data_IF_937360097728
#
_entry.id   IF_937360097728
#
_cell.length_a   1.000
_cell.length_b   1.000
_cell.length_c   1.000
_cell.angle_alpha   90.00
_cell.angle_beta   90.00
_cell.angle_gamma   90.00
#
_symmetry.space_group_name_H-M   'P 1'
#
loop_
_entity.id
_entity.type
_entity.pdbx_description
1 polymer ?
#
# COMPACT_ATOMS: atom_id res chain seq x y z
N UNK A 1 6.42 16.37 20.11
CA UNK A 1 7.11 15.41 19.94
C UNK A 1 7.23 14.25 21.03
N UNK A 2 7.18 12.70 20.72
CA UNK A 2 7.63 11.52 20.88
C UNK A 2 9.11 11.99 21.41
N UNK A 3 9.33 11.72 22.86
CA UNK A 3 11.05 11.89 22.75
C UNK A 3 10.90 10.32 23.51
N UNK A 4 11.86 9.80 22.02
CA UNK A 4 12.30 8.45 22.02
C UNK A 4 13.41 8.95 22.78
N UNK A 5 13.99 7.38 23.71
CA UNK A 5 15.35 7.07 24.14
C UNK A 5 16.60 7.40 22.85
N UNK A 6 17.72 8.10 23.53
CA UNK A 6 18.68 8.30 22.21
C UNK A 6 19.15 6.74 22.30
N UNK A 7 19.51 6.16 20.89
CA UNK A 7 20.39 4.84 20.98
C UNK A 7 20.63 5.05 19.53
N UNK A 8 21.87 3.96 19.26
CA UNK A 8 22.77 3.49 18.13
C UNK A 8 22.99 2.20 18.45
N UNK A 9 22.95 1.41 16.96
CA UNK A 9 23.24 -0.01 16.93
C UNK A 9 24.23 0.16 15.77
N UNK A 10 25.63 0.53 15.60
CA UNK A 10 26.79 0.44 14.21
C UNK A 10 27.81 -0.52 14.89
N UNK A 11 27.40 -1.48 13.55
CA UNK A 11 28.60 -3.07 13.25
C UNK A 11 27.77 -3.69 11.86
N UNK A 12 28.24 -4.63 11.73
CA UNK A 12 28.28 -5.43 10.29
C UNK A 12 26.59 -6.13 10.79
N UNK A 13 26.09 -6.39 10.15
CA UNK A 13 24.79 -7.33 10.14
C UNK A 13 24.83 -8.39 8.63
N UNK A 14 24.20 -9.32 8.89
CA UNK A 14 23.97 -10.47 7.99
C UNK A 14 22.86 -11.10 7.98
N UNK A 15 22.21 -11.40 6.92
CA UNK A 15 20.52 -11.01 6.40
C UNK A 15 20.79 -12.92 5.42
N UNK A 16 20.25 -13.82 6.18
CA UNK A 16 19.80 -15.21 5.75
C UNK A 16 18.39 -15.25 5.22
N UNK A 17 18.38 -15.47 3.94
CA UNK A 17 17.10 -15.37 3.39
C UNK A 17 17.01 -16.98 2.24
N UNK A 18 15.40 -17.68 2.39
CA UNK A 18 14.92 -18.89 2.24
C UNK A 18 14.89 -18.37 0.18
N UNK A 19 15.25 -16.89 -0.26
CA UNK A 19 14.67 -16.40 -1.51
C UNK A 19 16.05 -16.73 -2.17
N UNK A 20 15.77 -16.39 -3.72
CA UNK A 20 16.89 -16.56 -4.42
C UNK A 20 17.70 -14.90 -4.73
N UNK A 21 19.18 -14.87 -4.63
CA UNK A 21 20.21 -13.55 -4.80
C UNK A 21 19.14 -12.46 -4.91
N UNK A 22 19.40 -11.64 -3.60
CA UNK A 22 19.17 -10.45 -3.29
C UNK A 22 17.84 -9.86 -2.58
N UNK A 23 17.15 -11.01 -2.72
CA UNK A 23 15.81 -11.00 -1.77
C UNK A 23 14.79 -10.29 -2.31
N UNK A 24 13.96 -11.19 -3.01
CA UNK A 24 12.89 -10.16 -4.19
C UNK A 24 11.96 -8.92 -3.34
N UNK A 25 11.85 -9.20 -2.08
CA UNK A 25 11.32 -8.21 -1.32
C UNK A 25 11.57 -6.94 -1.34
N UNK A 26 13.00 -6.82 -1.14
CA UNK A 26 14.01 -5.34 -1.22
C UNK A 26 13.85 -4.53 -2.77
N UNK A 27 13.22 -5.53 -3.63
CA UNK A 27 12.94 -4.99 -5.06
C UNK A 27 11.27 -4.43 -5.12
N UNK A 28 10.55 -4.30 -4.52
CA UNK A 28 9.11 -5.15 -4.40
C UNK A 28 8.42 -6.06 -5.33
N UNK A 29 8.89 -7.24 -5.31
CA UNK A 29 8.49 -8.21 -5.89
C UNK A 29 7.93 -9.45 -4.25
N UNK A 30 7.28 -10.22 -4.58
CA UNK A 30 7.14 -11.54 -3.87
C UNK A 30 8.33 -12.51 -3.64
N UNK A 31 8.25 -13.00 -2.35
CA UNK A 31 9.35 -14.12 -2.04
C UNK A 31 9.14 -14.90 -3.15
N UNK A 32 10.50 -15.43 -3.27
CA UNK A 32 10.31 -16.70 -4.36
C UNK A 32 9.90 -17.61 -4.49
N UNK A 33 9.70 -18.21 -2.86
CA UNK A 33 9.43 -19.63 -2.81
C UNK A 33 7.77 -19.44 -2.35
N UNK A 34 6.90 -17.95 -2.71
CA UNK A 34 6.11 -17.80 -1.96
C UNK A 34 5.79 -17.57 -0.27
N UNK A 35 6.54 -17.89 0.32
CA UNK A 35 6.90 -17.52 2.05
C UNK A 35 8.26 -16.70 2.02
N UNK A 36 8.14 -16.38 3.39
CA UNK A 36 9.61 -15.62 3.75
C UNK A 36 10.31 -16.60 5.21
N UNK A 37 11.00 -17.19 4.99
CA UNK A 37 11.78 -17.48 5.87
C UNK A 37 13.25 -17.17 6.15
N UNK A 38 13.90 -16.09 7.21
CA UNK A 38 14.90 -15.56 7.73
C UNK A 38 15.60 -15.63 9.15
N UNK A 39 17.06 -15.80 8.74
CA UNK A 39 17.55 -15.32 10.08
C UNK A 39 18.65 -14.17 9.60
N UNK A 40 18.40 -13.25 10.88
CA UNK A 40 19.09 -12.12 10.86
C UNK A 40 19.87 -11.65 11.93
N UNK A 41 20.94 -11.30 11.65
CA UNK A 41 22.48 -11.16 12.77
C UNK A 41 22.97 -9.72 12.55
N UNK A 42 23.36 -9.35 13.91
CA UNK A 42 24.03 -8.05 13.73
C UNK A 42 25.00 -8.34 14.82
N UNK A 43 26.53 -7.93 14.30
CA UNK A 43 27.64 -7.27 15.73
C UNK A 43 27.57 -5.89 16.06
N UNK A 44 27.36 -5.79 17.19
CA UNK A 44 27.20 -4.46 17.60
C UNK A 44 28.47 -4.17 17.95
N UNK A 45 29.28 -3.86 16.85
CA UNK A 45 31.04 -3.12 17.26
C UNK A 45 30.91 -1.72 17.76
N UNK A 46 29.95 -0.78 18.22
CA UNK A 46 29.58 0.41 18.71
C UNK A 46 28.02 0.59 19.43
N UNK A 47 27.54 0.80 20.41
CA UNK A 47 25.83 1.14 20.35
C UNK A 47 25.74 1.40 21.76
N UNK A 48 24.80 2.27 22.10
CA UNK A 48 24.29 3.22 23.01
C UNK A 48 22.74 2.73 22.94
N UNK A 49 21.86 2.60 24.42
CA UNK A 49 20.97 2.69 24.39
C UNK A 49 20.61 3.83 25.95
N UNK A 50 20.49 5.10 25.42
CA UNK A 50 20.61 5.77 26.68
C UNK A 50 22.16 5.79 27.45
N UNK A 51 22.08 6.03 28.54
CA UNK A 51 23.57 5.69 29.61
C UNK A 51 24.14 4.02 29.08
N UNK A 52 23.44 3.19 28.42
CA UNK A 52 23.55 1.56 28.57
C UNK A 52 24.42 1.37 27.45
N UNK A 53 25.51 1.15 27.57
CA UNK A 53 26.75 0.42 26.41
C UNK A 53 26.27 -0.75 25.91
N UNK A 54 26.17 -1.22 24.61
CA UNK A 54 25.55 -1.96 24.26
C UNK A 54 27.11 -2.52 23.25
N UNK A 55 28.34 -2.27 23.50
CA UNK A 55 29.23 -2.63 22.70
C UNK A 55 29.97 -4.05 22.67
N UNK A 56 30.25 -4.84 21.61
CA UNK A 56 30.50 -6.07 21.37
C UNK A 56 29.34 -7.08 21.70
N UNK A 57 28.47 -6.81 21.78
CA UNK A 57 26.97 -7.67 21.72
C UNK A 57 26.71 -7.97 20.61
N UNK A 58 26.57 -9.53 20.37
CA UNK A 58 25.84 -10.50 19.35
C UNK A 58 24.12 -9.89 19.61
N UNK A 59 23.30 -10.06 18.53
CA UNK A 59 22.07 -10.49 18.04
C UNK A 59 21.80 -10.99 17.28
N UNK A 60 20.37 -11.92 17.13
CA UNK A 60 20.36 -13.04 16.05
C UNK A 60 18.59 -12.98 16.14
N UNK A 61 17.70 -12.74 15.06
CA UNK A 61 16.40 -12.76 15.18
C UNK A 61 16.00 -13.86 14.05
N UNK A 62 15.36 -14.94 14.17
CA UNK A 62 14.73 -16.07 13.11
C UNK A 62 13.36 -15.27 12.61
N UNK A 63 12.73 -15.23 11.68
CA UNK A 63 12.02 -14.56 11.40
C UNK A 63 11.41 -16.18 10.29
N UNK A 64 9.64 -16.19 10.77
CA UNK A 64 8.88 -16.79 9.68
C UNK A 64 7.50 -15.71 9.06
N UNK A 65 7.33 -15.83 7.57
CA UNK A 65 5.94 -15.03 7.35
C UNK A 65 5.46 -16.35 5.89
N UNK A 66 4.21 -17.06 6.49
CA UNK A 66 3.63 -17.68 5.27
C UNK A 66 3.53 -17.27 3.76
N UNK A 67 3.43 -15.79 3.76
CA UNK A 67 3.14 -15.36 2.95
C UNK A 67 4.62 -13.87 2.15
N UNK A 68 4.14 -12.74 2.01
CA UNK A 68 4.91 -11.17 1.70
C UNK A 68 4.91 -10.89 3.01
N UNK A 69 5.99 -10.21 3.38
CA UNK A 69 6.22 -9.56 4.60
C UNK A 69 5.14 -8.54 5.36
N UNK A 70 4.70 -7.61 3.88
CA UNK A 70 3.76 -7.09 4.33
C UNK A 70 2.16 -7.78 4.14
N UNK A 71 1.76 -8.98 3.59
CA UNK A 71 0.87 -9.37 4.53
C UNK A 71 0.42 -9.65 5.54
N UNK A 72 1.57 -9.99 6.54
CA UNK A 72 1.61 -9.89 8.27
C UNK A 72 1.62 -11.21 8.70
N UNK A 73 1.06 -11.37 9.70
CA UNK A 73 0.85 -12.88 9.99
C UNK A 73 2.14 -13.58 10.27
N UNK A 74 3.43 -12.68 11.15
CA UNK A 74 4.78 -13.51 10.84
C UNK A 74 5.27 -13.84 12.34
N UNK A 75 5.65 -14.63 12.59
CA UNK A 75 6.75 -14.98 13.63
C UNK A 75 7.97 -14.63 13.86
N UNK A 76 8.67 -13.83 14.87
CA UNK A 76 9.91 -14.22 15.68
C UNK A 76 10.41 -14.42 16.61
N UNK A 77 11.58 -14.65 16.79
CA UNK A 77 12.65 -15.64 17.66
C UNK A 77 13.28 -14.39 18.17
N UNK A 78 14.20 -13.88 18.73
CA UNK A 78 15.06 -13.12 19.24
C UNK A 78 16.06 -13.87 20.04
N UNK A 79 17.39 -13.81 19.79
CA UNK A 79 18.36 -14.49 20.51
C UNK A 79 19.47 -13.23 20.75
N UNK A 80 19.74 -13.26 22.26
CA UNK A 80 20.04 -11.94 22.25
C UNK A 80 21.91 -12.67 23.18
N UNK A 81 23.39 -12.01 22.80
CA UNK A 81 24.20 -12.47 23.30
C UNK A 81 23.78 -12.97 25.04
N UNK A 82 24.66 -13.72 25.70
CA UNK A 82 24.22 -14.15 27.16
C UNK A 82 25.24 -13.25 27.83
N UNK A 83 25.94 -13.09 27.04
CA UNK A 83 26.98 -12.25 27.92
C UNK A 83 25.90 -11.10 28.30
N UNK A 84 24.93 -10.45 27.79
CA UNK A 84 24.31 -9.66 27.98
C UNK A 84 24.23 -9.30 29.05
N UNK A 85 23.72 -7.99 29.90
CA UNK A 85 23.47 -7.58 31.36
C UNK A 85 21.91 -7.87 31.34
N UNK A 86 21.49 -7.98 32.38
CA UNK A 86 19.59 -7.27 32.23
C UNK A 86 19.33 -5.80 31.81
N UNK A 87 20.48 -4.91 32.02
CA UNK A 87 20.14 -3.70 31.13
C UNK A 87 20.13 -3.49 29.85
N UNK A 88 21.11 -4.35 29.57
CA UNK A 88 21.27 -4.61 28.36
C UNK A 88 20.64 -5.66 27.53
N UNK A 89 19.85 -6.33 27.96
CA UNK A 89 19.10 -7.51 27.10
C UNK A 89 17.55 -6.78 27.03
N UNK A 90 17.34 -5.76 28.61
CA UNK A 90 15.73 -5.01 28.51
C UNK A 90 16.31 -3.77 26.86
N UNK A 91 17.37 -3.71 26.82
CA UNK A 91 17.52 -2.44 25.42
C UNK A 91 17.38 -2.96 24.18
N UNK A 92 17.81 -3.91 24.22
CA UNK A 92 17.71 -4.87 22.99
C UNK A 92 16.46 -5.33 22.83
N UNK A 93 15.64 -5.68 23.61
CA UNK A 93 14.31 -6.16 23.23
C UNK A 93 13.32 -4.45 23.33
N UNK A 94 13.90 -3.47 23.81
CA UNK A 94 12.81 -2.54 23.13
C UNK A 94 13.37 -1.63 21.93
N UNK A 95 14.75 -2.25 21.84
CA UNK A 95 15.52 -1.71 20.12
C UNK A 95 14.11 -2.04 19.18
N UNK A 96 14.33 -3.55 19.67
CA UNK A 96 14.02 -5.00 18.63
C UNK A 96 12.60 -5.39 18.47
N UNK A 97 12.10 -4.68 19.40
CA UNK A 97 10.51 -4.71 19.61
C UNK A 97 9.93 -3.09 18.17
N UNK A 98 10.75 -2.59 18.44
CA UNK A 98 10.35 -1.26 17.70
C UNK A 98 9.47 -0.25 18.79
N UNK A 99 9.90 -0.42 19.84
CA UNK A 99 9.37 0.53 21.11
C UNK A 99 9.84 1.94 20.67
N UNK A 100 11.52 2.25 20.77
CA UNK A 100 11.80 3.37 20.88
C UNK A 100 12.40 3.98 19.56
N UNK A 101 11.71 4.10 18.72
CA UNK A 101 11.84 4.41 17.31
C UNK A 101 10.59 5.15 16.75
N UNK A 102 10.87 5.93 15.46
CA UNK A 102 9.92 6.38 14.78
C UNK A 102 8.99 4.97 14.07
N UNK A 103 7.54 5.20 13.69
CA UNK A 103 6.69 4.00 13.54
C UNK A 103 7.63 3.49 11.84
N UNK A 104 8.48 4.52 11.18
CA UNK A 104 8.93 4.25 9.76
C UNK A 104 10.30 3.68 10.27
N UNK A 105 11.14 3.54 11.63
CA UNK A 105 12.10 2.71 11.14
C UNK A 105 11.86 1.43 11.26
N UNK A 106 13.21 0.56 10.46
CA UNK A 106 13.06 -0.93 10.93
C UNK A 106 12.55 -1.86 11.26
N UNK A 107 12.67 -1.74 12.89
CA UNK A 107 12.20 -2.46 13.69
C UNK A 107 11.05 -2.43 14.02
N UNK A 108 10.29 -1.48 13.40
CA UNK A 108 9.21 -0.97 13.95
C UNK A 108 8.00 -1.20 12.85
N UNK A 109 7.82 -1.57 11.52
CA UNK A 109 7.74 -1.87 10.47
C UNK A 109 8.12 -3.68 10.64
N UNK A 110 8.31 -4.10 10.74
CA UNK A 110 8.94 -5.45 11.00
C UNK A 110 7.99 -6.12 11.81
N UNK A 111 7.93 -5.33 13.31
CA UNK A 111 7.33 -5.24 14.57
C UNK A 111 5.97 -5.56 14.09
N UNK A 112 5.65 -4.71 13.04
CA UNK A 112 3.70 -4.25 13.19
C UNK A 112 3.48 -4.99 11.96
N UNK A 113 4.65 -6.15 11.60
CA UNK A 113 3.63 -7.64 10.79
C UNK A 113 3.76 -8.86 11.70
N UNK A 114 4.44 -8.56 12.74
CA UNK A 114 4.15 -9.67 13.21
C UNK A 114 3.37 -9.88 14.23
N UNK A 115 2.80 -11.01 13.89
CA UNK A 115 1.35 -11.87 15.17
C UNK A 115 1.91 -12.24 16.23
N UNK A 116 3.31 -12.70 16.08
CA UNK A 116 3.36 -13.42 17.31
C UNK A 116 5.08 -13.16 17.38
N UNK A 117 5.34 -12.83 18.79
CA UNK A 117 7.23 -12.44 19.40
C UNK A 117 7.18 -13.49 20.30
N UNK A 118 8.19 -14.82 20.32
CA UNK A 118 8.25 -16.07 20.94
C UNK A 118 9.39 -15.13 22.30
N UNK A 119 9.16 -16.16 23.15
CA UNK A 119 10.30 -15.57 24.19
C UNK A 119 11.67 -15.21 23.87
N UNK A 120 12.58 -14.58 24.09
CA UNK A 120 13.39 -14.42 23.90
C UNK A 120 14.34 -15.06 24.58
N UNK A 121 15.27 -15.65 23.86
CA UNK A 121 16.53 -16.74 24.10
C UNK A 121 17.67 -15.66 25.00
N UNK A 122 18.45 -16.08 25.86
CA UNK A 122 19.49 -15.82 26.29
C UNK A 122 21.02 -16.66 26.14
N UNK A 123 21.54 -17.10 25.04
CA UNK A 123 22.31 -17.77 24.64
C UNK A 123 23.64 -17.55 23.95
N UNK A 124 24.87 -17.97 23.45
CA UNK A 124 25.47 -17.90 23.20
C UNK A 124 25.32 -17.43 21.13
N UNK A 125 25.32 -16.78 21.20
CA UNK A 125 25.55 -16.03 19.66
C UNK A 125 26.57 -15.49 19.09
N UNK A 126 26.65 -15.85 17.91
CA UNK A 126 28.11 -15.62 17.17
C UNK A 126 27.75 -15.17 15.94
N UNK A 127 28.08 -13.90 15.88
CA UNK A 127 27.72 -13.54 14.56
C UNK A 127 28.81 -12.36 13.15
N UNK A 128 29.31 -13.29 12.55
CA UNK A 128 30.79 -12.72 11.62
C UNK A 128 30.40 -12.42 10.44
N UNK A 129 31.12 -11.22 9.96
CA UNK A 129 31.04 -10.60 8.52
C UNK A 129 32.47 -10.05 8.19
N UNK A 130 32.84 -11.09 7.27
CA UNK A 130 34.25 -10.19 6.28
C UNK A 130 33.65 -9.88 4.95
N UNK A 131 33.76 -7.77 4.76
CA UNK A 131 32.97 -7.81 3.80
C UNK A 131 33.97 -7.52 2.58
N UNK A 132 35.66 -8.05 2.97
CA UNK A 132 36.30 -8.26 1.83
C UNK A 132 36.66 -9.45 1.94
N UNK A 133 36.48 -10.31 1.99
CA UNK A 133 36.08 -11.87 1.72
C UNK A 133 34.73 -11.85 0.86
N UNK A 134 33.76 -10.81 1.09
CA UNK A 134 31.94 -11.48 1.10
C UNK A 134 31.47 -12.83 1.59
N UNK A 135 32.22 -12.77 2.88
CA UNK A 135 31.58 -14.45 3.64
C UNK A 135 30.91 -13.73 5.06
N UNK A 136 29.53 -14.39 5.48
CA UNK A 136 29.17 -14.12 6.52
C UNK A 136 28.74 -15.16 7.55
N UNK A 137 28.40 -15.24 8.75
CA UNK A 137 27.67 -16.48 9.49
C UNK A 137 26.90 -15.73 10.77
N UNK A 138 25.92 -16.92 10.80
CA UNK A 138 25.22 -16.52 12.29
C UNK A 138 25.22 -18.25 12.84
N UNK A 139 25.74 -17.95 14.06
CA UNK A 139 25.65 -19.00 14.60
C UNK A 139 25.06 -18.73 15.72
N UNK A 140 24.06 -19.61 15.97
CA UNK A 140 23.81 -20.43 17.28
C UNK A 140 23.33 -21.52 17.60
N UNK A 141 24.33 -22.14 18.51
CA UNK A 141 24.45 -23.56 18.80
C UNK A 141 23.26 -24.15 18.42
N UNK A 142 22.85 -24.86 18.06
CA UNK A 142 21.51 -26.33 18.30
C UNK A 142 20.08 -25.18 17.64
N UNK A 143 20.32 -24.69 17.15
CA UNK A 143 19.69 -23.22 16.80
C UNK A 143 19.71 -22.93 15.57
N UNK A 144 20.47 -21.99 14.68
CA UNK A 144 20.75 -21.46 13.90
C UNK A 144 22.27 -21.31 13.72
N UNK A 145 22.39 -22.25 12.51
CA UNK A 145 23.74 -22.45 11.17
C UNK A 145 23.39 -21.92 10.03
N UNK A 146 24.10 -20.91 10.02
CA UNK A 146 24.12 -19.99 8.78
C UNK A 146 25.00 -19.91 8.17
N UNK A 147 25.77 -19.65 6.70
CA UNK A 147 27.14 -19.52 6.07
C UNK A 147 26.74 -18.51 4.80
N UNK A 148 26.87 -17.13 4.73
CA UNK A 148 27.10 -16.76 3.41
C UNK A 148 28.23 -16.76 2.67
N UNK A 149 28.55 -17.32 1.33
CA UNK A 149 29.71 -17.00 0.58
C UNK A 149 29.57 -16.26 -0.62
N UNK A 150 30.42 -16.10 -1.51
CA UNK A 150 30.37 -15.13 -2.41
C UNK A 150 29.94 -16.26 -3.61
N UNK A 151 29.18 -14.98 -4.45
CA UNK A 151 28.13 -15.20 -5.71
C UNK A 151 29.59 -15.80 -6.84
N UNK A 152 29.21 -16.99 -7.13
CA UNK A 152 29.91 -17.88 -8.15
C UNK A 152 29.38 -17.39 -9.42
N UNK A 153 30.67 -17.08 -10.33
CA UNK A 153 30.30 -16.85 -11.88
C UNK A 153 30.39 -18.70 -12.56
N UNK A 154 28.87 -19.19 -12.96
CA UNK A 154 29.06 -20.26 -13.58
C UNK A 154 29.54 -20.54 -14.63
N UNK A 155 30.74 -19.45 -15.17
CA UNK A 155 31.62 -19.81 -16.70
C UNK A 155 32.70 -20.38 -15.82
N UNK A 156 33.52 -19.40 -14.93
CA UNK A 156 34.59 -19.92 -14.66
C UNK A 156 34.95 -19.69 -13.27
N UNK A 157 33.87 -20.08 -12.44
CA UNK A 157 33.71 -20.37 -10.47
C UNK A 157 34.74 -18.66 -9.94
N UNK A 158 35.16 -17.91 -10.70
CA UNK A 158 35.38 -16.67 -10.00
C UNK A 158 34.48 -16.15 -9.30
N UNK A 159 34.76 -15.11 -7.71
CA UNK A 159 33.58 -14.79 -6.95
C UNK A 159 33.34 -13.58 -8.03
N UNK A 160 32.00 -12.85 -7.86
CA UNK A 160 30.95 -12.28 -8.77
C UNK A 160 30.22 -11.36 -7.42
N UNK A 161 31.25 -10.07 -7.78
CA UNK A 161 30.77 -9.07 -6.60
C UNK A 161 29.47 -8.38 -7.35
N UNK A 162 28.39 -8.62 -6.90
CA UNK A 162 27.35 -7.49 -7.40
C UNK A 162 26.99 -5.94 -6.05
N UNK A 163 26.67 -5.46 -6.42
CA UNK A 163 26.20 -4.41 -5.20
C UNK A 163 25.10 -3.09 -6.05
N UNK A 164 24.47 -3.42 -4.67
CA UNK A 164 23.26 -2.68 -5.23
C UNK A 164 23.39 -1.26 -4.66
N UNK A 165 22.93 -0.39 -5.14
CA UNK A 165 22.37 1.43 -5.02
C UNK A 165 20.88 1.51 -5.02
N UNK A 166 20.40 1.47 -4.06
CA UNK A 166 18.45 2.29 -4.37
C UNK A 166 18.99 3.62 -4.51
N UNK A 167 18.71 4.49 -5.33
CA UNK A 167 19.01 5.66 -5.18
C UNK A 167 18.17 6.79 -4.42
N UNK A 168 16.91 6.10 -4.31
CA UNK A 168 15.76 6.85 -3.57
C UNK A 168 15.34 6.53 -2.22
N UNK A 169 16.40 5.00 -1.83
CA UNK A 169 16.05 4.83 -0.44
C UNK A 169 16.77 5.18 0.73
N UNK A 170 15.65 6.05 1.32
CA UNK A 170 16.57 7.11 2.89
C UNK A 170 17.08 5.77 3.55
N UNK A 171 18.54 6.02 3.81
CA UNK A 171 19.06 5.17 4.31
C UNK A 171 19.12 3.71 4.36
N UNK A 172 20.40 3.44 3.03
CA UNK A 172 21.47 2.36 3.41
C UNK A 172 21.93 2.08 1.46
N UNK A 173 22.80 2.28 0.97
CA UNK A 173 24.01 1.68 0.19
C UNK A 173 24.44 -0.23 0.68
N UNK A 174 23.54 -1.03 0.27
CA UNK A 174 23.60 -2.42 1.05
C UNK A 174 24.59 -3.06 -0.09
N UNK A 175 25.34 -3.78 -0.10
CA UNK A 175 25.79 -4.93 -1.49
C UNK A 175 24.56 -5.90 -1.31
N UNK A 176 24.87 -6.88 -2.77
CA UNK A 176 24.00 -7.58 -2.86
C UNK A 176 24.45 -8.74 -1.65
N UNK A 177 23.78 -9.14 -0.74
CA UNK A 177 24.48 -10.54 0.39
C UNK A 177 24.24 -11.16 -0.37
N UNK A 178 25.17 -12.45 -0.79
CA UNK A 178 25.03 -13.37 -1.82
C UNK A 178 23.94 -15.22 -1.46
N UNK A 179 23.64 -15.45 -2.12
CA UNK A 179 22.50 -16.47 -1.48
C UNK A 179 23.34 -17.12 -0.83
N UNK A 180 22.45 -17.64 0.47
CA UNK A 180 23.47 -18.43 1.32
C UNK A 180 23.69 -19.65 0.60
N UNK A 181 25.01 -20.65 0.37
CA UNK A 181 25.48 -21.51 0.20
C UNK A 181 24.87 -22.92 0.41
N UNK A 182 24.47 -22.87 1.86
CA UNK A 182 23.33 -23.52 2.40
C UNK A 182 22.02 -23.02 2.77
N UNK A 183 21.27 -23.75 2.62
CA UNK A 183 19.73 -22.90 2.62
C UNK A 183 19.96 -23.17 4.64
N UNK A 184 19.49 -21.80 5.18
CA UNK A 184 19.45 -21.90 6.36
C UNK A 184 18.33 -23.41 7.02
N UNK A 185 19.18 -23.79 7.89
CA UNK A 185 18.58 -25.02 8.48
C UNK A 185 17.90 -24.29 9.93
N UNK A 186 16.85 -23.63 9.37
CA UNK A 186 15.58 -22.91 10.23
C UNK A 186 14.93 -24.23 10.95
N UNK A 187 14.62 -24.95 12.05
CA UNK A 187 13.66 -26.01 12.28
C UNK A 187 12.63 -25.37 11.49
N UNK A 188 12.09 -25.56 10.93
CA UNK A 188 10.14 -25.88 10.35
C UNK A 188 9.84 -26.22 11.91
N UNK A 189 8.89 -25.55 12.65
CA UNK A 189 8.37 -25.48 13.81
C UNK A 189 7.87 -27.20 14.07
N UNK A 190 8.76 -27.72 14.59
CA UNK A 190 8.84 -28.90 15.60
C UNK A 190 8.79 -30.56 15.07
N UNK A 191 9.87 -30.68 14.81
CA UNK A 191 10.49 -32.19 15.16
C UNK A 191 12.06 -32.31 15.76
N UNK A 192 11.20 -32.34 17.01
CA UNK A 192 12.21 -32.97 17.80
C UNK A 192 11.55 -34.42 17.63
N UNK A 193 11.60 -35.62 17.44
CA UNK A 193 11.82 -36.51 18.43
C UNK A 193 12.87 -37.26 19.00
N UNK A 194 13.19 -38.15 20.02
CA UNK A 194 14.34 -38.82 20.18
C UNK A 194 14.70 -39.65 19.47
N UNK A 195 16.01 -39.79 18.68
CA UNK A 195 16.26 -41.24 17.97
C UNK A 195 14.92 -42.37 17.66
N UNK A 196 14.54 -42.75 16.52
CA UNK A 196 14.62 -43.89 15.78
C UNK A 196 14.08 -44.19 14.86
N UNK A 197 13.84 -44.82 13.72
CA UNK A 197 13.87 -44.93 12.48
C UNK A 197 12.53 -45.36 11.70
N UNK A 198 12.41 -44.89 10.53
CA UNK A 198 11.94 -45.51 9.23
C UNK A 198 10.17 -45.97 9.69
N UNK A 199 9.60 -45.89 8.80
CA UNK A 199 8.17 -46.62 7.47
C UNK A 199 6.45 -45.72 8.85
N UNK A 200 5.97 -45.53 7.39
CA UNK A 200 4.85 -45.95 7.86
C UNK A 200 3.56 -44.70 8.46
N UNK A 201 3.05 -43.66 7.22
CA UNK A 201 1.64 -43.73 7.38
C UNK A 201 1.21 -42.48 8.66
N UNK A 202 1.16 -41.55 9.45
CA UNK A 202 0.21 -41.57 10.10
C UNK A 202 -0.67 -40.02 9.68
N UNK A 203 -1.84 -40.29 8.87
CA UNK A 203 -2.80 -39.52 8.30
C UNK A 203 -3.25 -38.21 9.61
N UNK A 204 -2.75 -36.57 9.12
CA UNK A 204 -2.53 -35.40 10.22
C UNK A 204 -3.87 -34.96 9.97
N UNK A 205 -4.76 -34.94 10.04
CA UNK A 205 -6.19 -33.40 9.62
C UNK A 205 -5.93 -31.72 9.73
N UNK A 206 -5.98 -31.54 8.59
CA UNK A 206 -5.25 -30.05 8.06
C UNK A 206 -6.43 -29.55 8.83
N UNK A 207 -7.23 -28.88 9.75
CA UNK A 207 -8.44 -28.69 10.35
C UNK A 207 -8.06 -28.17 11.86
N UNK A 208 -6.90 -28.02 12.47
CA UNK A 208 -6.92 -27.03 13.69
C UNK A 208 -5.79 -26.10 13.65
N UNK A 209 -5.45 -25.10 13.75
CA UNK A 209 -5.91 -24.01 14.42
C UNK A 209 -6.06 -22.89 13.04
N UNK A 210 -7.11 -23.10 12.12
CA UNK A 210 -7.17 -21.33 11.00
C UNK A 210 -8.19 -20.21 12.34
N UNK A 211 -7.51 -19.74 13.59
CA UNK A 211 -7.47 -19.11 14.15
C UNK A 211 -8.33 -17.86 13.69
N UNK A 212 -9.70 -17.76 13.54
CA UNK A 212 -9.86 -16.10 12.25
C UNK A 212 -8.86 -15.14 13.10
N UNK A 213 -8.44 -14.57 12.31
CA UNK A 213 -8.15 -12.73 12.71
C UNK A 213 -9.26 -12.26 13.57
N UNK A 214 -8.53 -11.91 14.48
CA UNK A 214 -9.75 -10.90 15.72
C UNK A 214 -10.27 -10.24 14.67
N UNK A 215 -11.42 -9.76 14.26
CA UNK A 215 -12.17 -8.63 13.70
C UNK A 215 -11.50 -7.35 13.99
N UNK A 216 -10.65 -6.41 13.48
CA UNK A 216 -10.47 -5.00 14.25
C UNK A 216 -11.68 -4.85 14.18
N UNK A 217 -12.51 -4.52 14.73
CA UNK A 217 -13.86 -3.68 15.24
C UNK A 217 -13.81 -2.50 14.90
N UNK A 218 -12.67 -1.61 15.03
CA UNK A 218 -12.34 -0.50 15.29
C UNK A 218 -12.16 -0.05 13.58
N UNK A 219 -11.30 -1.30 12.72
CA UNK A 219 -11.60 -1.27 11.44
C UNK A 219 -12.66 -1.08 10.59
N UNK A 220 -13.62 -2.04 11.14
CA UNK A 220 -14.60 -2.55 10.54
C UNK A 220 -15.94 -1.62 10.45
N UNK A 221 -15.87 -0.86 12.11
CA UNK A 221 -16.68 0.40 12.15
C UNK A 221 -16.00 1.47 11.51
N UNK A 222 -15.22 2.09 11.14
CA UNK A 222 -14.54 2.81 10.10
C UNK A 222 -14.82 2.72 8.95
N UNK A 223 -14.63 1.65 8.23
CA UNK A 223 -15.04 0.92 7.15
C UNK A 223 -16.68 1.44 6.85
N UNK A 224 -17.46 0.80 7.72
CA UNK A 224 -18.59 0.29 7.83
C UNK A 224 -19.53 1.99 7.66
N UNK A 225 -18.36 2.94 8.89
CA UNK A 225 -18.97 4.39 8.68
C UNK A 225 -19.19 4.93 7.23
N UNK A 226 -17.68 4.71 6.66
CA UNK A 226 -17.32 5.30 5.00
C UNK A 226 -18.15 4.68 4.29
N UNK A 227 -18.82 3.66 3.96
CA UNK A 227 -19.49 2.81 2.98
C UNK A 227 -21.09 3.56 3.47
N UNK A 228 -21.43 3.50 4.49
CA UNK A 228 -22.83 4.44 5.46
C UNK A 228 -23.19 5.67 4.64
N UNK A 229 -21.97 6.50 4.52
CA UNK A 229 -21.80 8.08 3.75
C UNK A 229 -21.90 7.90 2.41
N UNK A 230 -21.00 6.71 1.89
CA UNK A 230 -21.45 6.53 0.35
C UNK A 230 -22.52 6.05 0.23
N UNK A 231 -23.35 5.34 0.99
CA UNK A 231 -24.72 4.54 0.67
C UNK A 231 -25.64 6.02 0.71
N UNK A 232 -25.70 7.12 1.61
CA UNK A 232 -26.15 8.94 2.06
C UNK A 232 -26.20 9.37 0.92
N UNK A 233 -24.81 9.09 0.53
CA UNK A 233 -24.55 9.98 -1.39
C UNK A 233 -25.03 9.19 -2.23
N UNK A 234 -25.43 7.88 -2.62
CA UNK A 234 -25.82 7.36 -3.52
C UNK A 234 -27.10 7.40 -3.50
N UNK A 235 -28.01 7.79 -2.23
CA UNK A 235 -29.39 7.85 -1.84
C UNK A 235 -29.80 9.03 -2.79
N UNK A 236 -29.07 10.38 -1.52
CA UNK A 236 -29.05 11.51 -2.44
C UNK A 236 -29.06 12.09 -3.70
N UNK A 237 -27.92 11.52 -4.48
CA UNK A 237 -27.79 11.59 -5.75
C UNK A 237 -28.92 10.71 -6.50
N UNK A 238 -29.38 9.79 -6.00
CA UNK A 238 -30.07 9.17 -7.36
C UNK A 238 -31.98 9.89 -6.53
N UNK A 239 -32.23 10.73 -5.34
CA UNK A 239 -33.27 11.10 -5.14
C UNK A 239 -33.30 12.25 -6.05
N UNK A 240 -31.58 13.02 -6.20
CA UNK A 240 -31.47 14.37 -7.12
C UNK A 240 -31.87 13.79 -8.81
N UNK A 241 -31.42 12.85 -9.72
CA UNK A 241 -31.84 12.02 -10.52
C UNK A 241 -33.26 11.73 -10.77
N UNK A 242 -34.03 11.52 -9.14
CA UNK A 242 -35.66 10.84 -9.72
C UNK A 242 -36.50 12.43 -9.75
N UNK A 243 -35.72 13.46 -8.67
CA UNK A 243 -36.59 14.95 -8.85
C UNK A 243 -36.57 15.55 -10.28
N UNK A 244 -35.54 15.58 -11.02
CA UNK A 244 -35.00 16.23 -12.57
C UNK A 244 -35.38 15.43 -13.06
N UNK A 245 -35.81 13.96 -13.28
CA UNK A 245 -36.75 13.10 -13.96
C UNK A 245 -38.26 13.84 -14.16
N UNK A 246 -39.02 14.01 -12.61
CA UNK A 246 -40.33 14.07 -12.30
C UNK A 246 -40.44 15.67 -13.07
N UNK A 247 -39.80 16.38 -12.82
CA UNK A 247 -39.57 17.87 -13.75
C UNK A 247 -39.93 18.14 -15.69
N UNK A 248 -39.71 16.24 -15.99
CA UNK A 248 -40.20 16.16 -17.71
C UNK A 248 -39.11 17.33 -18.33
N UNK A 249 -39.86 17.41 -19.58
CA UNK A 249 -38.92 18.26 -20.26
C UNK A 249 -39.13 19.94 -20.30
N UNK A 250 -39.27 20.34 -18.95
CA UNK A 250 -39.73 21.73 -18.87
C UNK A 250 -37.98 22.86 -19.17
N UNK A 251 -38.56 23.48 -19.70
CA UNK A 251 -36.99 23.97 -20.47
C UNK A 251 -36.00 25.15 -19.74
N UNK A 252 -35.35 24.21 -18.38
CA UNK A 252 -34.33 24.99 -17.59
C UNK A 252 -33.71 26.47 -18.16
N UNK A 253 -33.36 27.59 -17.95
CA UNK A 253 -32.61 28.43 -18.31
C UNK A 253 -31.22 27.93 -18.26
N UNK A 254 -29.97 28.54 -18.69
CA UNK A 254 -28.65 28.02 -18.19
C UNK A 254 -28.40 28.19 -17.16
N UNK A 255 -27.32 27.48 -16.20
CA UNK A 255 -27.27 27.58 -14.70
C UNK A 255 -26.49 28.95 -14.72
N UNK A 256 -27.29 29.76 -13.85
CA UNK A 256 -26.67 30.85 -13.33
C UNK A 256 -25.76 30.75 -12.01
N UNK A 257 -24.67 31.08 -11.62
CA UNK A 257 -23.74 30.07 -10.91
C UNK A 257 -24.09 31.46 -8.95
N UNK A 258 -24.81 32.52 -9.25
CA UNK A 258 -24.56 33.30 -8.50
C UNK A 258 -26.11 33.06 -8.08
N UNK A 259 -27.02 32.07 -8.67
CA UNK A 259 -29.01 32.00 -8.21
C UNK A 259 -28.51 30.58 -7.00
N UNK A 260 -29.68 29.98 -7.03
CA UNK A 260 -30.06 29.06 -5.96
C UNK A 260 -29.41 27.80 -7.00
N UNK A 261 -30.12 27.77 -8.27
CA UNK A 261 -29.19 26.77 -9.30
C UNK A 261 -27.92 26.20 -9.21
N UNK A 262 -27.58 27.20 -9.23
CA UNK A 262 -26.00 27.07 -9.30
C UNK A 262 -25.27 26.43 -8.07
N UNK A 263 -26.21 26.87 -6.85
CA UNK A 263 -26.01 26.21 -5.67
C UNK A 263 -26.02 24.76 -5.53
N UNK A 264 -27.12 24.28 -6.00
CA UNK A 264 -27.66 23.23 -6.54
C UNK A 264 -27.16 22.32 -7.31
N UNK A 265 -26.21 22.75 -8.55
CA UNK A 265 -25.89 21.90 -9.51
C UNK A 265 -24.12 21.79 -9.00
N UNK A 266 -23.63 22.21 -8.30
CA UNK A 266 -22.64 22.35 -7.24
C UNK A 266 -22.34 21.48 -6.25
N UNK A 267 -24.05 21.41 -5.51
CA UNK A 267 -24.05 20.73 -4.49
C UNK A 267 -24.17 18.94 -5.24
N UNK A 268 -25.14 18.58 -6.21
CA UNK A 268 -25.26 17.58 -7.04
C UNK A 268 -23.89 16.96 -7.91
N UNK A 269 -23.29 18.20 -8.27
CA UNK A 269 -21.49 17.51 -8.87
C UNK A 269 -20.73 16.93 -7.42
N UNK A 270 -20.69 17.78 -6.11
CA UNK A 270 -19.86 17.34 -4.71
C UNK A 270 -20.53 15.60 -4.53
N UNK A 271 -22.14 15.89 -4.10
CA UNK A 271 -22.82 14.37 -3.90
C UNK A 271 -22.24 12.99 -5.12
N UNK A 272 -22.33 13.67 -6.06
CA UNK A 272 -22.18 12.49 -7.08
C UNK A 272 -20.39 11.70 -6.66
N UNK A 273 -19.77 12.86 -6.80
CA UNK A 273 -17.93 12.89 -6.45
C UNK A 273 -17.82 11.74 -5.33
N UNK A 274 -18.54 12.96 -4.45
CA UNK A 274 -17.98 11.62 -3.30
C UNK A 274 -18.79 10.60 -3.21
N UNK A 275 -19.66 9.96 -3.88
CA UNK A 275 -20.60 8.85 -3.81
C UNK A 275 -20.03 8.19 -4.33
N UNK A 276 -19.05 8.61 -5.64
CA UNK A 276 -18.28 7.34 -6.31
C UNK A 276 -17.13 7.26 -5.94
N UNK A 277 -16.09 8.12 -5.33
CA UNK A 277 -14.55 7.79 -5.18
C UNK A 277 -14.37 7.78 -3.56
N UNK A 278 -15.25 8.03 -2.97
CA UNK A 278 -15.22 8.21 -1.46
C UNK A 278 -14.97 6.28 -1.12
N UNK A 279 -15.10 5.66 -1.72
CA UNK A 279 -15.30 3.80 -1.65
C UNK A 279 -13.42 3.42 -2.50
N UNK A 280 -13.70 4.23 -3.50
CA UNK A 280 -11.84 4.14 -3.91
C UNK A 280 -10.82 4.16 -3.09
N UNK A 281 -11.25 5.61 -2.14
CA UNK A 281 -9.87 5.10 -0.91
C UNK A 281 -9.82 4.50 0.81
N UNK A 282 -10.92 3.61 0.27
CA UNK A 282 -11.19 3.27 2.12
C UNK A 282 -10.54 1.91 1.70
N UNK A 283 -9.61 1.17 1.15
CA UNK A 283 -8.45 0.86 1.50
C UNK A 283 -7.22 1.18 1.85
N UNK A 284 -6.90 2.27 1.55
CA UNK A 284 -5.81 3.52 1.95
C UNK A 284 -6.32 3.84 3.14
N UNK A 285 -7.31 4.62 3.49
CA UNK A 285 -7.88 4.70 4.67
C UNK A 285 -7.69 3.71 5.88
N UNK A 286 -8.23 2.47 5.63
CA UNK A 286 -7.91 1.80 6.69
C UNK A 286 -6.64 1.59 7.21
N UNK A 287 -5.49 1.31 6.05
CA UNK A 287 -4.18 1.37 5.66
C UNK A 287 -3.54 2.10 6.72
N UNK A 288 -4.24 3.60 6.75
CA UNK A 288 -3.23 4.96 7.09
C UNK A 288 -3.95 4.81 8.69
N UNK A 289 -5.36 4.33 9.07
CA UNK A 289 -5.96 4.39 9.72
C UNK A 289 -4.57 3.79 10.84
N UNK A 290 -4.11 2.07 10.44
CA UNK A 290 -3.77 1.30 10.88
C UNK A 290 -2.23 1.56 11.47
N UNK A 291 -1.70 2.34 10.76
CA UNK A 291 -0.66 3.26 10.74
C UNK A 291 -0.47 4.65 11.95
N UNK A 292 -1.41 4.76 12.20
CA UNK A 292 -1.74 5.97 13.34
C UNK A 292 -2.19 5.75 13.96
N UNK A 293 -3.05 4.11 14.83
CA UNK A 293 -3.43 3.57 15.90
C UNK A 293 -2.89 4.09 16.97
N UNK A 294 -1.85 4.23 17.03
CA UNK A 294 -0.76 4.56 18.36
C UNK A 294 -0.67 5.79 18.84
N UNK A 295 -1.00 6.85 17.59
CA UNK A 295 -1.00 8.20 18.12
C UNK A 295 -2.02 8.96 18.65
N UNK A 296 -1.45 9.80 19.83
CA UNK A 296 -2.25 10.60 19.92
C UNK A 296 -2.95 11.20 19.42
N UNK A 297 -2.69 11.68 18.83
CA UNK A 297 -3.74 12.86 17.50
C UNK A 297 -3.95 11.51 16.63
N UNK A 298 -4.30 10.44 16.52
CA UNK A 298 -4.87 9.80 15.54
C UNK A 298 -6.00 10.17 14.95
N UNK A 299 -7.05 10.44 15.86
CA UNK A 299 -8.30 11.12 15.29
C UNK A 299 -8.50 12.23 14.41
N UNK A 300 -7.83 13.29 14.87
CA UNK A 300 -7.44 14.41 13.89
C UNK A 300 -6.05 13.98 12.27
N UNK A 301 -5.87 13.53 12.76
CA UNK A 301 -4.30 13.11 11.57
C UNK A 301 -5.38 12.31 10.67
N UNK A 302 -6.34 11.39 11.01
CA UNK A 302 -7.31 10.47 10.26
C UNK A 302 -8.15 10.91 9.29
N UNK A 303 -8.70 12.30 10.10
CA UNK A 303 -9.91 13.26 9.53
C UNK A 303 -8.82 14.64 8.18
N UNK A 304 -7.74 14.82 8.85
CA UNK A 304 -6.92 15.80 7.79
C UNK A 304 -6.94 15.06 6.71
N UNK A 305 -6.43 13.53 6.92
CA UNK A 305 -6.19 12.66 5.72
C UNK A 305 -7.21 12.67 4.33
N UNK A 306 -9.06 12.34 5.53
CA UNK A 306 -10.12 12.41 4.49
C UNK A 306 -10.32 13.44 4.06
N UNK A 307 -10.17 14.77 4.77
CA UNK A 307 -10.84 16.35 4.19
C UNK A 307 -9.87 16.30 3.35
N UNK A 308 -8.75 16.33 3.13
CA UNK A 308 -7.49 16.91 2.13
C UNK A 308 -8.03 15.30 0.94
N UNK A 309 -8.99 14.33 1.02
CA UNK A 309 -9.12 14.02 -0.13
C UNK A 309 -10.41 14.69 -1.07
N UNK A 310 -11.36 14.44 0.73
CA UNK A 310 -12.85 15.33 -0.30
C UNK A 310 -12.10 16.19 -0.35
N UNK A 311 -11.35 17.12 -0.51
CA UNK A 311 -11.42 18.75 -0.74
C UNK A 311 -10.83 18.55 -1.98
N UNK A 312 -9.80 17.40 -3.00
CA UNK A 312 -9.11 17.40 -4.27
C UNK A 312 -10.84 17.28 -4.87
N UNK A 313 -11.12 16.37 -4.56
CA UNK A 313 -12.50 15.45 -5.48
C UNK A 313 -13.46 16.77 -5.02
N UNK A 314 -13.74 17.69 -4.15
CA UNK A 314 -14.51 18.76 -4.41
C UNK A 314 -13.97 20.13 -5.14
N UNK A 315 -12.67 20.22 -5.31
CA UNK A 315 -12.24 20.93 -6.18
C UNK A 315 -12.49 20.94 -8.04
N UNK A 316 -12.46 19.09 -8.15
CA UNK A 316 -12.85 18.74 -9.20
C UNK A 316 -14.19 18.56 -9.72
N UNK A 317 -14.57 18.32 -8.33
CA UNK A 317 -16.81 18.64 -8.72
C UNK A 317 -16.80 20.04 -9.40
N UNK A 318 -16.21 21.03 -8.51
CA UNK A 318 -16.18 22.34 -8.70
C UNK A 318 -15.81 23.15 -10.59
N UNK A 319 -14.88 22.42 -10.38
CA UNK A 319 -14.54 22.20 -12.57
C UNK A 319 -15.70 21.77 -13.32
N UNK A 320 -16.21 20.69 -12.87
CA UNK A 320 -17.06 20.11 -13.67
C UNK A 320 -17.77 20.45 -14.08
N UNK A 321 -18.97 21.44 -12.49
CA UNK A 321 -20.05 22.31 -12.67
C UNK A 321 -19.48 23.42 -13.17
N UNK A 322 -18.45 24.13 -13.54
CA UNK A 322 -17.81 25.41 -13.97
C UNK A 322 -18.10 24.60 -15.74
N UNK A 323 -17.45 23.65 -16.48
CA UNK A 323 -17.18 23.36 -17.56
C UNK A 323 -18.75 23.28 -18.00
N UNK A 324 -19.79 22.49 -16.91
CA UNK A 324 -21.33 22.23 -17.56
C UNK A 324 -21.86 23.48 -17.77
N UNK A 325 -21.74 24.53 -17.00
CA UNK A 325 -22.91 25.77 -16.85
C UNK A 325 -21.85 26.89 -18.44
N UNK A 326 -20.60 26.57 -18.16
CA UNK A 326 -19.82 27.20 -19.52
C UNK A 326 -20.66 26.39 -21.20
N UNK A 327 -20.58 25.03 -21.01
CA UNK A 327 -20.88 24.07 -22.21
C UNK A 327 -22.64 24.69 -22.14
N UNK A 328 -23.14 24.59 -21.33
CA UNK A 328 -24.41 25.45 -21.26
C UNK A 328 -24.77 26.88 -21.88
N UNK A 329 -24.20 27.82 -21.40
CA UNK A 329 -23.95 29.07 -21.67
C UNK A 329 -23.89 29.57 -23.14
N UNK A 330 -22.64 28.43 -23.44
CA UNK A 330 -22.37 28.67 -24.84
C UNK A 330 -23.17 27.61 -26.25
N UNK A 331 -24.43 26.97 -25.49
CA UNK A 331 -25.56 26.39 -25.75
C UNK A 331 -24.72 24.96 -26.42
N UNK A 332 -23.26 24.39 -26.67
CA UNK A 332 -23.13 23.45 -26.35
C UNK A 332 -23.60 21.82 -25.82
N UNK A 333 -24.21 22.40 -24.63
CA UNK A 333 -24.26 21.08 -23.87
C UNK A 333 -26.27 21.44 -23.10
N UNK A 334 -26.87 20.59 -23.45
CA UNK A 334 -28.29 20.38 -23.02
C UNK A 334 -28.49 20.85 -21.48
N UNK A 335 -29.23 21.91 -20.93
CA UNK A 335 -29.24 21.91 -19.43
C UNK A 335 -30.04 21.29 -18.64
N UNK A 336 -30.76 20.03 -19.54
CA UNK A 336 -32.20 19.45 -19.11
C UNK A 336 -31.43 18.34 -19.08
N UNK A 337 -30.41 17.62 -20.54
CA UNK A 337 -30.05 16.07 -20.09
C UNK A 337 -28.38 16.28 -19.72
N UNK A 338 -27.84 17.31 -19.65
CA UNK A 338 -26.53 17.49 -18.91
C UNK A 338 -25.05 16.31 -20.09
N UNK A 339 -25.94 16.81 -21.61
CA UNK A 339 -25.14 15.70 -22.06
C UNK A 339 -24.57 16.96 -23.26
N UNK A 340 -23.12 16.16 -23.53
CA UNK A 340 -22.56 16.72 -25.16
C UNK A 340 -23.61 16.05 -26.29
N UNK A 341 -23.30 16.71 -27.27
CA UNK A 341 -23.73 16.47 -28.55
C UNK A 341 -22.58 15.27 -29.26
N UNK A 342 -23.17 14.20 -29.99
CA UNK A 342 -22.46 13.26 -30.52
C UNK A 342 -20.95 13.92 -30.98
N UNK A 343 -20.74 14.63 -31.39
CA UNK A 343 -19.60 14.93 -32.00
C UNK A 343 -18.54 15.09 -31.15
N UNK A 344 -19.24 15.92 -29.93
CA UNK A 344 -18.07 16.13 -28.58
C UNK A 344 -17.96 15.38 -28.06
N UNK A 345 -18.92 14.86 -27.90
CA UNK A 345 -18.81 13.26 -27.08
C UNK A 345 -18.44 12.38 -26.84
N UNK A 346 -18.38 12.34 -28.37
CA UNK A 346 -16.87 10.74 -29.50
C UNK A 346 -15.57 11.64 -29.04
N UNK A 347 -15.24 12.82 -29.25
CA UNK A 347 -13.82 13.30 -28.96
C UNK A 347 -13.16 13.40 -27.29
N UNK A 348 -14.40 13.12 -26.51
CA UNK A 348 -14.38 12.82 -25.44
C UNK A 348 -14.00 11.78 -24.61
N UNK A 349 -15.01 10.90 -25.71
CA UNK A 349 -14.79 8.81 -25.77
C UNK A 349 -12.86 8.96 -25.92
N UNK A 350 -12.62 9.76 -27.00
CA UNK A 350 -11.50 9.27 -27.98
C UNK A 350 -10.20 9.71 -26.73
N UNK A 351 -10.61 10.95 -26.29
CA UNK A 351 -9.76 11.39 -24.63
C UNK A 351 -9.30 10.44 -23.79
N UNK A 352 -10.82 10.19 -23.12
CA UNK A 352 -10.92 8.97 -21.90
C UNK A 352 -9.94 7.87 -22.29
N UNK A 353 -9.99 7.84 -23.54
CA UNK A 353 -9.79 5.88 -23.95
C UNK A 353 -8.02 6.51 -24.23
N UNK A 354 -7.70 7.43 -25.44
CA UNK A 354 -5.86 7.54 -25.04
C UNK A 354 -5.69 8.32 -23.73
N UNK A 355 -6.07 8.46 -23.00
CA UNK A 355 -5.62 8.83 -21.33
C UNK A 355 -5.31 7.59 -20.51
N UNK A 356 -6.57 6.32 -21.40
CA UNK A 356 -6.71 5.35 -20.04
C UNK A 356 -5.48 4.73 -20.55
N UNK A 357 -4.94 4.53 -21.93
CA UNK A 357 -3.69 3.75 -22.58
C UNK A 357 -2.47 4.61 -21.97
N UNK A 358 -2.40 5.76 -21.62
CA UNK A 358 -1.29 6.60 -21.22
C UNK A 358 -0.42 6.51 -20.19
N UNK A 359 1.03 6.08 -20.47
CA UNK A 359 1.47 6.53 -19.28
C UNK A 359 1.28 7.02 -18.18
N UNK A 360 1.13 7.99 -17.94
CA UNK A 360 0.57 8.94 -16.97
C UNK A 360 -0.29 8.64 -16.20
N UNK A 361 -1.17 7.63 -17.18
CA UNK A 361 -2.38 7.02 -16.15
C UNK A 361 -1.99 5.80 -15.11
N UNK A 362 -1.07 4.99 -15.98
CA UNK A 362 -0.57 3.95 -14.89
C UNK A 362 0.84 4.11 -13.94
N UNK A 363 1.06 5.35 -14.06
CA UNK A 363 1.90 5.87 -13.04
C UNK A 363 0.86 6.31 -11.74
N UNK A 364 0.04 7.04 -12.12
CA UNK A 364 -1.18 7.23 -10.34
C UNK A 364 -1.71 5.97 -10.07
N UNK A 365 -2.13 4.89 -11.27
CA UNK A 365 -2.78 4.13 -10.74
C UNK A 365 -1.67 3.28 -10.08
N UNK A 366 -0.64 2.92 -10.91
CA UNK A 366 0.30 2.12 -9.44
C UNK A 366 0.14 2.98 -8.26
N UNK A 367 0.33 4.04 -7.77
CA UNK A 367 0.42 4.61 -6.58
C UNK A 367 -1.29 4.34 -5.68
N UNK A 368 -2.16 4.32 -6.73
CA UNK A 368 -3.51 3.54 -6.36
C UNK A 368 -3.68 2.45 -5.48
N UNK A 369 -3.17 1.37 -6.30
CA UNK A 369 -2.60 -0.28 -6.31
C UNK A 369 -2.36 -0.29 -5.23
N UNK A 370 -0.78 0.55 -4.90
CA UNK A 370 -0.25 0.22 -3.33
C UNK A 370 -0.28 0.94 -2.05
N UNK A 371 -1.27 1.05 -1.91
CA UNK A 371 -1.09 1.91 -0.53
C UNK A 371 -0.16 1.80 0.07
N UNK A 372 0.34 0.81 0.23
CA UNK A 372 1.90 0.79 1.43
C UNK A 372 2.92 1.42 1.00
N UNK A 373 3.00 1.10 -0.45
CA UNK A 373 4.34 1.86 -1.31
C UNK A 373 4.11 3.29 -0.92
N UNK A 374 2.94 3.61 -1.22
CA UNK A 374 2.40 4.88 -1.18
C UNK A 374 2.79 5.43 0.11
N UNK A 375 2.44 5.01 1.00
CA UNK A 375 2.42 5.61 2.37
C UNK A 375 4.02 5.61 2.80
N UNK A 376 5.08 4.30 2.25
CA UNK A 376 6.18 4.31 2.75
C UNK A 376 6.96 5.78 2.18
N UNK A 377 6.45 5.73 0.98
CA UNK A 377 7.24 7.28 -0.30
C UNK A 377 6.91 8.38 0.72
N UNK A 378 5.59 8.73 0.79
CA UNK A 378 5.08 9.95 1.02
C UNK A 378 4.55 10.22 2.16
N UNK A 379 4.37 9.36 3.16
CA UNK A 379 3.82 9.34 4.37
C UNK A 379 4.34 10.36 5.35
N UNK A 380 4.30 11.72 6.01
CA UNK A 380 4.93 12.41 6.61
C UNK A 380 4.29 12.58 7.70
N UNK A 381 5.34 12.64 8.92
CA UNK A 381 4.92 12.88 10.27
C UNK A 381 3.70 14.37 10.41
N UNK A 382 3.42 13.93 11.89
CA UNK A 382 2.60 15.38 12.59
C UNK A 382 0.79 15.77 11.73
N UNK A 383 0.55 16.19 11.73
CA UNK A 383 -1.09 16.83 11.36
C UNK A 383 -0.94 17.78 9.97
N UNK A 384 0.23 18.61 9.29
CA UNK A 384 0.36 18.64 8.52
C UNK A 384 0.70 17.66 7.58
N UNK A 385 1.65 16.72 7.88
CA UNK A 385 1.97 15.43 7.28
C UNK A 385 0.75 14.84 6.85
N UNK A 386 -0.37 14.46 7.63
CA UNK A 386 -1.72 13.90 7.34
C UNK A 386 -1.89 14.29 6.39
N UNK A 387 -2.35 15.83 6.65
CA UNK A 387 -3.24 16.56 5.26
C UNK A 387 -2.10 16.46 3.83
N UNK A 388 -1.19 16.56 4.11
CA UNK A 388 -0.09 16.34 2.60
C UNK A 388 -0.08 15.09 2.53
N UNK A 389 0.09 14.06 2.77
CA UNK A 389 -0.33 12.75 2.66
C UNK A 389 -1.47 12.59 2.03
N UNK A 390 -3.07 12.99 2.45
CA UNK A 390 -4.23 12.85 1.82
C UNK A 390 -4.46 13.94 0.51
N UNK A 391 -3.78 14.82 0.37
CA UNK A 391 -3.70 16.04 -0.70
C UNK A 391 -3.07 14.98 -1.69
N UNK A 392 -2.08 14.46 -1.65
CA UNK A 392 -1.28 13.19 -2.46
C UNK A 392 -2.02 12.12 -3.01
N UNK A 393 -2.38 11.86 -2.21
CA UNK A 393 -3.27 10.58 -2.30
C UNK A 393 -4.15 10.96 -3.23
N UNK A 394 -5.20 11.87 -3.04
CA UNK A 394 -6.03 12.79 -3.93
C UNK A 394 -5.78 12.98 -5.23
N UNK A 395 -4.59 13.53 -5.64
CA UNK A 395 -4.40 13.86 -6.40
C UNK A 395 -3.59 12.74 -7.78
N UNK A 396 -2.86 11.57 -7.25
CA UNK A 396 -3.00 10.59 -7.68
C UNK A 396 -4.00 9.79 -8.44
N UNK A 397 -5.10 9.60 -7.14
CA UNK A 397 -6.43 8.97 -7.48
C UNK A 397 -7.00 9.96 -8.74
N UNK A 398 -7.40 11.59 -8.68
CA UNK A 398 -7.94 11.69 -9.42
C UNK A 398 -6.73 11.59 -10.85
N UNK A 399 -5.72 11.60 -10.91
CA UNK A 399 -4.97 11.39 -12.33
C UNK A 399 -5.26 10.27 -12.37
N UNK A 400 -5.36 8.96 -11.94
CA UNK A 400 -5.96 7.84 -12.59
C UNK A 400 -7.13 7.29 -13.18
N UNK A 401 -8.46 8.76 -12.57
CA UNK A 401 -9.53 8.31 -13.50
C UNK A 401 -10.15 9.65 -14.13
N UNK A 402 -9.79 10.59 -13.68
CA UNK A 402 -10.49 11.97 -14.12
C UNK A 402 -11.24 12.00 -15.82
N UNK A 403 -10.37 11.25 -16.20
CA UNK A 403 -10.74 11.10 -17.70
C UNK A 403 -11.83 10.25 -18.35
N UNK A 404 -11.81 9.20 -17.00
CA UNK A 404 -13.30 8.50 -17.16
C UNK A 404 -14.51 9.64 -16.66
N UNK A 405 -13.89 10.11 -15.37
CA UNK A 405 -15.36 10.84 -15.55
C UNK A 405 -15.97 11.90 -16.14
N UNK A 406 -14.97 12.12 -17.70
CA UNK A 406 -15.67 12.86 -18.51
C UNK A 406 -16.61 12.41 -19.50
N UNK A 407 -16.78 10.70 -19.30
CA UNK A 407 -17.52 10.26 -19.92
C UNK A 407 -18.92 10.47 -19.19
N UNK A 408 -18.73 10.85 -18.03
CA UNK A 408 -20.73 10.97 -17.55
C UNK A 408 -20.94 12.23 -18.71
N UNK A 409 -20.10 13.42 -18.95
CA UNK A 409 -20.92 14.00 -20.12
C UNK A 409 -21.28 13.59 -21.43
N UNK A 410 -20.82 12.60 -21.14
CA UNK A 410 -21.09 11.58 -22.81
C UNK A 410 -22.75 10.71 -22.41
N UNK A 411 -22.62 10.40 -21.36
CA UNK A 411 -23.58 9.32 -21.09
C UNK A 411 -25.00 9.87 -20.19
N UNK A 412 -25.04 11.16 -19.65
CA UNK A 412 -25.51 11.73 -19.29
C UNK A 412 -25.15 12.61 -17.76
N UNK A 413 -25.06 12.90 -17.06
CA UNK A 413 -24.14 13.28 -15.66
C UNK A 413 -25.25 13.08 -14.79
N UNK A 414 -26.77 12.69 -15.03
CA UNK A 414 -27.46 12.41 -14.28
C UNK A 414 -27.80 10.72 -14.47
N UNK A 415 -27.19 10.11 -15.51
CA UNK A 415 -27.50 8.48 -15.55
C UNK A 415 -27.09 8.12 -14.23
N UNK A 416 -27.76 7.18 -13.45
CA UNK A 416 -27.75 6.50 -12.39
C UNK A 416 -26.85 5.04 -12.75
N UNK A 417 -27.44 4.45 -14.27
CA UNK A 417 -26.86 3.33 -14.77
C UNK A 417 -25.00 3.95 -15.48
N UNK A 418 -25.10 5.22 -15.61
CA UNK A 418 -23.60 5.51 -16.34
C UNK A 418 -22.41 5.69 -14.83
N UNK A 419 -22.91 6.34 -13.44
CA UNK A 419 -22.24 6.42 -12.51
C UNK A 419 -21.53 5.24 -12.04
N UNK A 420 -22.71 3.89 -11.91
CA UNK A 420 -22.48 2.99 -11.11
C UNK A 420 -22.03 2.53 -12.11
N UNK A 421 -21.41 2.33 -13.54
CA UNK A 421 -20.38 1.34 -14.25
C UNK A 421 -19.49 2.19 -14.04
N UNK A 422 -19.27 3.42 -13.96
CA UNK A 422 -17.91 3.81 -14.08
C UNK A 422 -17.19 3.92 -12.59
N UNK A 423 -18.31 3.96 -11.55
CA UNK A 423 -17.73 3.66 -10.72
C UNK A 423 -17.33 2.30 -10.03
N UNK A 424 -17.55 1.17 -10.75
CA UNK A 424 -17.35 -0.23 -11.07
C UNK A 424 -16.28 -0.48 -11.59
N UNK A 425 -16.25 0.46 -12.44
CA UNK A 425 -14.63 0.13 -13.30
C UNK A 425 -13.85 0.77 -12.73
N UNK A 426 -13.94 1.87 -12.41
CA UNK A 426 -12.66 2.52 -11.42
C UNK A 426 -12.66 1.79 -10.18
N UNK A 427 -13.17 1.34 -9.39
CA UNK A 427 -13.27 0.42 -8.23
C UNK A 427 -12.29 -0.65 -8.59
N UNK A 428 -12.47 -1.51 -9.95
CA UNK A 428 -12.09 -2.65 -9.95
C UNK A 428 -11.03 -2.53 -10.77
N UNK A 429 -10.34 -1.18 -11.54
CA UNK A 429 -9.19 -1.41 -11.85
C UNK A 429 -8.31 -0.51 -10.51
N UNK A 430 -8.77 0.04 -9.53
CA UNK A 430 -8.09 0.63 -8.24
C UNK A 430 -7.49 -0.70 -7.12
N UNK A 431 -8.66 -1.68 -7.14
CA UNK A 431 -9.21 -3.14 -6.30
C UNK A 431 -8.27 -4.03 -6.89
N UNK A 432 -8.56 -4.34 -7.75
CA UNK A 432 -8.08 -5.64 -8.33
C UNK A 432 -6.60 -5.74 -9.18
N UNK A 433 -5.96 -6.87 -9.01
CA UNK A 433 -4.86 -6.86 -10.26
C UNK A 433 -5.01 -7.28 -11.49
N UNK A 434 -5.67 -6.49 -11.83
CA UNK A 434 -6.49 -7.31 -13.22
C UNK A 434 -4.98 -6.99 -14.29
N UNK A 435 -3.91 -6.23 -13.99
CA UNK A 435 -2.51 -6.35 -14.66
C UNK A 435 -2.75 -4.86 -15.90
N UNK A 436 -2.00 -4.97 -16.81
CA UNK A 436 -2.12 -4.03 -17.73
C UNK A 436 -2.83 -4.34 -19.25
N UNK A 437 -3.29 -5.47 -18.94
CA UNK A 437 -4.22 -6.17 -20.05
C UNK A 437 -5.39 -5.46 -20.01
N UNK A 438 -6.27 -5.28 -19.19
CA UNK A 438 -7.93 -4.77 -18.50
C UNK A 438 -7.82 -3.01 -19.22
N UNK A 439 -6.52 -2.84 -18.75
CA UNK A 439 -6.81 -0.88 -19.18
C UNK A 439 -6.43 -0.69 -20.66
N UNK A 440 -5.91 -1.63 -21.11
CA UNK A 440 -5.58 -1.75 -22.75
C UNK A 440 -7.08 -2.14 -23.57
N UNK A 441 -8.42 -3.02 -22.63
CA UNK A 441 -8.84 -3.28 -23.38
C UNK A 441 -10.16 -2.52 -22.93
N UNK A 442 -9.93 -1.48 -21.79
CA UNK A 442 -10.77 -0.81 -21.76
C UNK A 442 -10.93 0.48 -22.05
N UNK A 443 -9.77 0.97 -22.61
CA UNK A 443 -9.06 1.87 -23.40
C UNK A 443 -9.62 2.06 -24.85
N UNK A 444 -9.06 0.62 -25.75
CA UNK A 444 -9.33 0.30 -26.96
C UNK A 444 -11.01 0.19 -26.94
N UNK A 445 -12.22 -0.05 -26.33
CA UNK A 445 -13.27 0.35 -25.78
C UNK A 445 -13.96 1.28 -26.00
N UNK A 446 -12.97 2.22 -25.77
CA UNK A 446 -13.51 3.72 -25.36
C UNK A 446 -13.30 4.27 -26.62
N UNK A 447 -12.22 3.95 -26.90
CA UNK A 447 -11.29 4.42 -28.59
C UNK A 447 -12.53 4.33 -29.46
N UNK A 448 -13.24 3.05 -29.56
CA UNK A 448 -14.18 2.47 -30.25
C UNK A 448 -15.54 2.69 -30.67
N UNK A 449 -15.88 3.41 -29.51
CA UNK A 449 -17.15 4.00 -29.07
C UNK A 449 -17.18 5.29 -29.54
N UNK A 450 -15.75 5.64 -29.09
CA UNK A 450 -15.78 7.51 -29.68
C UNK A 450 -15.94 7.49 -31.04
N UNK A 451 -15.09 6.69 -31.95
CA UNK A 451 -15.18 6.62 -33.20
C UNK A 451 -16.54 6.14 -33.57
N UNK A 452 -17.34 5.20 -33.44
CA UNK A 452 -18.66 5.02 -34.02
C UNK A 452 -19.79 6.28 -33.29
N UNK A 453 -19.18 6.71 -32.53
CA UNK A 453 -20.16 8.25 -32.18
C UNK A 453 -19.41 9.29 -33.02
N UNK A 454 -18.37 9.54 -33.79
CA UNK A 454 -18.09 10.30 -34.43
C UNK A 454 -18.52 10.23 -35.78
N UNK A 455 -18.82 8.72 -36.38
CA UNK A 455 -18.96 8.33 -37.47
C UNK A 455 -20.78 8.50 -37.59
N UNK A 456 -21.77 7.99 -36.84
CA UNK A 456 -23.10 8.39 -36.80
C UNK A 456 -23.25 9.97 -37.01
N UNK A 457 -22.07 10.29 -36.18
CA UNK A 457 -22.87 12.07 -35.99
C UNK A 457 -22.35 12.96 -37.40
N UNK A 458 -21.82 12.21 -38.50
CA UNK A 458 -21.65 12.88 -39.67
C UNK A 458 -22.47 11.99 -40.64
N UNK A 459 -23.24 11.07 -40.40
CA UNK A 459 -24.56 10.41 -40.92
C UNK A 459 -25.90 11.11 -40.77
#
# INVERSE_FOLDING_TARGET
MATYTDWRLHGPGVDLCNCNYGCPCQFNAPPTDGKCEAAVGFHIVEGHFGETSLDDLHVACTFAWPGAIHEGNGQCQAFIDERASEPQRQALLTILSGQEQEPTALFAIFASTLSTMHEPLFVPVEVLSDRDSLTASIRVPGLIEGKVEPILNPVDGSPHRARMVLPEASNSARPIAPAPSSRPRVPSPWSMPAAMPCSTTCIWDPMASFAPSRIDWGAAAAGSGILALCALAWYWSAREASLMAAMGDMQMPPTDWFSPQGLFVLGMWLTMMQAMMLPAALPMILLYRRCVLRDRQRTARLWLFCAAYVLVWSGFALLLSGLQALGEHVGVLDPMRLRLPPALGGLVLLVAGLYQLSRAKAACLRHCQSPLGFLQHHARPGLAGAWLTGLRHGLYCLGCCWALMLVLLVVGAMSLWGMALLSLLVLAEKLLPLGEGWRRCSGALLIAAGLLLLFWARS
#
